data_IF_267977379616
#
_entry.id   IF_267977379616
#
_cell.length_a   1.000
_cell.length_b   1.000
_cell.length_c   1.000
_cell.angle_alpha   90.00
_cell.angle_beta   90.00
_cell.angle_gamma   90.00
#
_symmetry.space_group_name_H-M   'P 1'
#
loop_
_entity.id
_entity.type
_entity.pdbx_description
1 polymer ?
#
# COMPACT_ATOMS: atom_id res chain seq x y z
N UNK A 1 -42.20 31.89 -4.20
CA UNK A 1 -40.26 31.27 -3.65
C UNK A 1 -39.94 30.11 -4.18
N UNK A 2 -39.04 30.58 -4.48
CA UNK A 2 -38.38 29.28 -5.43
C UNK A 2 -37.49 27.95 -3.97
N UNK A 3 -38.26 27.08 -4.58
CA UNK A 3 -37.66 26.21 -3.42
C UNK A 3 -35.85 25.76 -3.90
N UNK A 4 -35.04 26.41 -2.95
CA UNK A 4 -33.75 26.59 -2.86
C UNK A 4 -32.64 26.10 -1.96
N UNK A 5 -33.46 25.40 -0.97
CA UNK A 5 -32.65 24.77 0.22
C UNK A 5 -33.28 22.97 0.06
N UNK A 6 -32.52 22.46 -0.49
CA UNK A 6 -32.42 21.11 -0.48
C UNK A 6 -30.81 20.55 -1.42
N UNK A 7 -29.89 20.93 -1.93
CA UNK A 7 -28.70 20.42 -2.16
C UNK A 7 -27.59 20.12 -1.21
N UNK A 8 -27.69 20.11 0.31
CA UNK A 8 -26.65 19.72 1.01
C UNK A 8 -26.67 18.12 1.17
N UNK A 9 -25.33 17.42 1.43
CA UNK A 9 -25.28 16.25 1.81
C UNK A 9 -25.41 15.25 1.08
N UNK A 10 -24.46 15.24 0.05
CA UNK A 10 -24.12 14.29 -0.72
C UNK A 10 -22.40 13.67 -1.44
N UNK A 11 -21.65 14.64 -0.05
CA UNK A 11 -20.13 14.59 -0.34
C UNK A 11 -19.65 12.91 0.02
N UNK A 12 -19.19 12.11 -0.78
CA UNK A 12 -18.56 11.08 -0.59
C UNK A 12 -17.67 10.96 0.33
N UNK A 13 -17.86 10.72 1.43
CA UNK A 13 -16.89 10.21 2.96
C UNK A 13 -16.22 9.30 2.37
N UNK A 14 -15.25 10.32 1.69
CA UNK A 14 -14.15 9.13 1.47
C UNK A 14 -13.24 8.14 3.25
N UNK A 15 -13.74 7.33 3.23
CA UNK A 15 -12.84 6.57 4.09
C UNK A 15 -12.07 6.13 3.14
N UNK A 16 -10.88 7.09 3.95
CA UNK A 16 -9.11 6.23 4.06
C UNK A 16 -9.46 5.43 5.28
N UNK A 17 -9.02 4.35 4.72
CA UNK A 17 -8.32 2.76 5.61
C UNK A 17 -7.03 3.23 6.21
N UNK A 18 -7.82 3.88 7.38
CA UNK A 18 -6.68 4.23 8.39
C UNK A 18 -5.32 3.61 8.41
N UNK A 19 -4.75 4.44 8.22
CA UNK A 19 -2.69 3.80 8.36
C UNK A 19 -2.89 3.23 10.01
N UNK A 20 -3.33 4.29 11.00
CA UNK A 20 -3.17 3.98 12.50
C UNK A 20 -2.93 2.22 12.84
N UNK A 21 -3.95 1.16 12.03
CA UNK A 21 -3.84 -0.07 12.71
C UNK A 21 -2.39 -0.46 11.72
N UNK A 22 -1.68 -0.08 11.34
CA UNK A 22 -0.07 -0.38 10.88
C UNK A 22 0.62 -0.10 12.24
N UNK A 23 0.75 0.72 12.58
CA UNK A 23 1.72 1.10 13.72
C UNK A 23 1.04 0.34 15.10
N UNK A 24 0.07 -0.90 15.21
CA UNK A 24 -0.04 -2.06 16.14
C UNK A 24 1.45 -3.26 15.69
N UNK A 25 1.88 -3.06 14.67
CA UNK A 25 2.38 -4.30 13.98
C UNK A 25 4.22 -3.81 14.97
N UNK A 26 4.82 -4.92 15.29
CA UNK A 26 5.62 -4.69 15.99
C UNK A 26 6.79 -5.13 15.37
N UNK A 27 6.84 -5.70 14.32
CA UNK A 27 8.02 -5.89 13.27
C UNK A 27 7.80 -4.60 12.15
N UNK A 28 9.17 -4.54 12.42
CA UNK A 28 9.55 -2.30 11.50
C UNK A 28 9.34 -3.05 9.85
N UNK A 29 9.76 -4.19 9.59
CA UNK A 29 9.87 -4.04 7.95
C UNK A 29 8.38 -4.17 7.76
N UNK A 30 7.42 -5.10 8.74
CA UNK A 30 6.16 -4.74 8.11
C UNK A 30 5.38 -3.64 8.46
N UNK A 31 5.45 -3.02 9.71
CA UNK A 31 5.13 -2.05 9.95
C UNK A 31 4.55 -1.02 8.31
N UNK A 32 6.04 -0.38 8.27
CA UNK A 32 6.49 0.14 7.28
C UNK A 32 5.95 -0.03 5.96
N UNK A 33 5.95 -1.69 5.54
CA UNK A 33 4.83 -2.19 4.52
C UNK A 33 3.69 -1.96 4.35
N UNK A 34 3.22 -2.33 5.28
CA UNK A 34 1.59 -1.84 5.75
C UNK A 34 1.32 -0.29 5.17
N UNK A 35 2.04 0.38 5.76
CA UNK A 35 2.17 1.78 5.75
C UNK A 35 2.34 2.48 4.70
N UNK A 36 3.43 1.59 4.04
CA UNK A 36 3.79 1.92 2.50
C UNK A 36 2.43 1.77 1.57
N UNK A 37 1.88 0.49 1.82
CA UNK A 37 0.87 0.10 0.99
C UNK A 37 -0.46 0.88 1.01
N UNK A 38 -1.01 1.11 2.28
CA UNK A 38 -2.33 1.45 2.55
C UNK A 38 -2.16 2.98 2.43
N UNK A 39 -0.92 3.50 2.31
CA UNK A 39 -0.71 5.14 2.06
C UNK A 39 -0.27 5.35 0.25
N UNK A 40 0.15 4.43 0.15
CA UNK A 40 0.34 4.73 -1.47
C UNK A 40 2.03 5.50 -1.78
N UNK A 41 2.18 5.22 -0.16
CA UNK A 41 3.92 6.14 -0.78
C UNK A 41 5.14 4.91 -0.75
N UNK A 42 5.90 5.03 -1.49
CA UNK A 42 6.99 4.05 -1.78
C UNK A 42 8.12 4.69 -0.76
N UNK A 43 8.18 5.92 -0.21
CA UNK A 43 9.38 6.05 0.29
C UNK A 43 9.26 5.76 1.73
N UNK A 44 8.36 4.79 2.12
CA UNK A 44 8.09 3.96 3.43
C UNK A 44 8.80 2.52 3.06
N UNK A 45 8.35 2.29 1.89
CA UNK A 45 9.58 0.98 1.73
C UNK A 45 10.62 0.94 1.64
N UNK A 46 11.40 1.77 1.59
CA UNK A 46 12.91 2.03 1.61
C UNK A 46 13.47 1.91 3.07
N UNK A 47 11.95 2.00 3.82
CA UNK A 47 12.88 1.78 5.23
C UNK A 47 12.81 0.20 5.56
N UNK A 48 12.28 -0.53 4.88
CA UNK A 48 12.26 -1.83 4.87
C UNK A 48 13.31 -2.41 4.77
N UNK A 49 14.14 -3.16 6.19
CA UNK A 49 15.85 -4.06 6.15
C UNK A 49 15.87 -4.74 4.94
N UNK A 50 14.65 -6.26 4.65
CA UNK A 50 14.82 -7.12 4.30
C UNK A 50 14.79 -6.87 2.63
N UNK A 51 15.63 -7.03 1.92
CA UNK A 51 15.46 -6.45 0.71
C UNK A 51 14.34 -7.41 -0.68
N UNK A 52 14.51 -8.34 -0.11
CA UNK A 52 13.25 -9.00 -0.93
C UNK A 52 11.73 -8.40 -0.49
N UNK A 53 11.43 -7.82 0.75
CA UNK A 53 10.33 -7.54 0.65
C UNK A 53 10.02 -5.84 0.53
N UNK A 54 11.40 -5.39 0.78
CA UNK A 54 11.59 -3.95 -0.02
C UNK A 54 11.51 -3.96 -1.41
N UNK A 55 11.55 -5.03 -1.96
CA UNK A 55 10.96 -4.90 -3.71
C UNK A 55 9.53 -5.66 -3.88
N UNK A 56 8.98 -6.25 -3.13
CA UNK A 56 7.74 -6.82 -3.27
C UNK A 56 7.07 -5.38 -2.83
N UNK A 57 7.51 -4.75 -1.35
CA UNK A 57 6.76 -3.10 -1.70
C UNK A 57 6.55 -2.74 -2.51
N UNK A 58 7.83 -1.75 -3.12
CA UNK A 58 8.09 -0.75 -3.92
C UNK A 58 7.13 -0.96 -5.64
N UNK A 59 6.65 -2.96 -5.98
CA UNK A 59 6.19 -3.73 -6.59
C UNK A 59 4.81 -3.00 -6.67
N UNK A 60 4.36 -3.36 -5.29
CA UNK A 60 2.55 -3.50 -4.86
C UNK A 60 2.73 -2.03 -5.33
N UNK A 61 3.10 -1.32 -4.25
CA UNK A 61 2.68 -0.12 -4.48
C UNK A 61 2.98 0.91 -5.53
N UNK A 62 3.76 0.61 -6.51
CA UNK A 62 3.86 0.87 -7.79
C UNK A 62 3.05 0.68 -8.64
N UNK A 63 2.50 -0.56 -8.61
CA UNK A 63 1.65 -1.58 -9.64
C UNK A 63 2.20 -2.21 -10.56
N UNK A 64 3.87 -2.47 -11.07
CA UNK A 64 4.36 -3.27 -11.05
C UNK A 64 4.62 -4.00 -11.29
N UNK A 65 5.52 -4.94 -12.47
CA UNK A 65 6.49 -6.66 -11.62
C UNK A 65 7.71 -6.25 -11.46
N UNK A 66 8.18 -4.91 -12.42
CA UNK A 66 9.69 -4.64 -12.79
C UNK A 66 10.49 -4.78 -11.04
N UNK A 67 10.07 -4.76 -9.74
CA UNK A 67 10.75 -5.10 -8.54
C UNK A 67 10.52 -6.25 -8.49
N UNK A 68 9.63 -7.08 -8.76
CA UNK A 68 9.35 -8.25 -8.27
C UNK A 68 10.51 -9.18 -9.66
N UNK A 69 10.98 -8.79 -10.09
CA UNK A 69 12.16 -9.99 -11.19
C UNK A 69 13.46 -9.69 -10.08
N UNK A 70 13.71 -8.71 -9.47
CA UNK A 70 15.04 -8.47 -8.34
C UNK A 70 14.39 -9.34 -7.17
N UNK A 71 13.70 -9.91 -6.71
CA UNK A 71 13.71 -10.74 -5.68
C UNK A 71 14.48 -11.77 -5.81
N UNK A 72 15.13 -12.60 -4.63
CA UNK A 72 16.06 -13.47 -4.59
C UNK A 72 15.33 -14.72 -4.00
N UNK A 73 14.26 -14.73 -2.95
CA UNK A 73 13.55 -15.42 -2.12
C UNK A 73 12.37 -15.92 -3.55
N UNK A 74 12.54 -17.39 -3.99
CA UNK A 74 11.34 -17.93 -5.11
C UNK A 74 9.49 -17.72 -4.74
N UNK A 75 9.98 -18.21 -3.52
CA UNK A 75 8.23 -17.65 -2.64
C UNK A 75 8.20 -16.38 -2.79
N UNK A 76 8.63 -15.53 -1.96
CA UNK A 76 8.34 -13.76 -2.56
C UNK A 76 8.37 -13.16 -3.68
N UNK A 77 9.17 -13.59 -4.59
CA UNK A 77 9.13 -13.20 -6.16
C UNK A 77 8.11 -13.82 -6.86
N UNK A 78 7.29 -15.25 -6.72
CA UNK A 78 6.32 -15.57 -6.76
C UNK A 78 4.96 -14.99 -6.34
N UNK A 79 4.70 -15.05 -5.18
CA UNK A 79 3.63 -13.62 -4.25
C UNK A 79 3.70 -12.43 -4.66
N UNK A 80 4.66 -11.58 -5.14
CA UNK A 80 5.15 -10.16 -5.96
C UNK A 80 4.09 -10.39 -7.10
N UNK A 81 4.75 -11.33 -8.04
CA UNK A 81 3.98 -11.41 -9.55
C UNK A 81 2.66 -11.74 -9.52
N UNK A 82 2.04 -12.53 -8.58
CA UNK A 82 0.98 -12.94 -8.25
C UNK A 82 -0.24 -11.50 -7.60
N UNK A 83 0.70 -10.69 -6.99
CA UNK A 83 -0.03 -9.81 -6.44
C UNK A 83 0.11 -8.24 -7.66
N UNK A 84 0.61 -8.08 -8.22
CA UNK A 84 1.14 -7.26 -9.31
C UNK A 84 0.95 -7.37 -10.69
N UNK A 85 0.00 -8.62 -11.06
CA UNK A 85 -0.65 -9.00 -12.08
C UNK A 85 -1.75 -8.84 -11.97
N UNK A 86 -2.63 -7.90 -11.81
CA UNK A 86 -4.41 -7.92 -11.74
C UNK A 86 -4.69 -7.62 -13.20
#
# INVERSE_FOLDING_TARGET
MKLLALLMCMSPVLVFAGSNDCYRIKEKDSESYCLAVTSGNTSKCYSIKNKDTEKLCLAEVRGNASSCYSIRDKDTKSLCLAKVRK
#
